data_IF_381631894206
#
_entry.id   IF_381631894206
#
_cell.length_a   1.000
_cell.length_b   1.000
_cell.length_c   1.000
_cell.angle_alpha   90.00
_cell.angle_beta   90.00
_cell.angle_gamma   90.00
#
_symmetry.space_group_name_H-M   'P 1'
#
loop_
_entity.id
_entity.type
_entity.pdbx_description
1 polymer ?
#
# COMPACT_ATOMS: atom_id res chain seq x y z
N UNK A 1 4.62 -12.70 15.24
CA UNK A 1 4.62 -12.02 14.10
C UNK A 1 2.94 -12.15 13.95
N UNK A 2 2.21 -11.72 13.43
CA UNK A 2 0.74 -11.67 13.25
C UNK A 2 0.46 -11.82 11.76
N UNK A 3 0.48 -12.14 11.15
CA UNK A 3 0.57 -12.09 9.41
C UNK A 3 -0.64 -12.99 9.22
N UNK A 4 -1.61 -12.54 8.11
CA UNK A 4 -1.88 -10.54 7.45
C UNK A 4 -2.90 -9.95 8.10
N UNK A 5 -2.58 -8.89 7.89
CA UNK A 5 -3.50 -7.56 8.39
C UNK A 5 -4.93 -7.09 8.04
N UNK A 6 -5.40 -8.72 6.80
CA UNK A 6 -6.75 -9.07 6.93
C UNK A 6 -7.37 -10.30 6.89
N UNK A 7 -6.62 -11.25 6.89
CA UNK A 7 -7.04 -12.26 7.01
C UNK A 7 -7.02 -12.44 8.81
N UNK A 8 -8.66 -12.19 9.79
CA UNK A 8 -8.73 -12.49 10.88
C UNK A 8 -8.30 -14.12 11.14
N UNK A 9 -7.56 -14.10 12.44
CA UNK A 9 -7.59 -15.76 13.03
C UNK A 9 -8.59 -16.79 12.88
N UNK A 10 -9.76 -16.40 12.83
CA UNK A 10 -10.96 -17.05 12.38
C UNK A 10 -11.10 -17.09 11.41
N UNK A 11 -10.63 -17.04 10.17
CA UNK A 11 -10.94 -16.99 8.91
C UNK A 11 -10.94 -18.62 8.74
N UNK A 12 -12.07 -19.43 8.22
CA UNK A 12 -11.75 -20.71 7.25
C UNK A 12 -11.14 -20.87 6.49
N UNK A 13 -10.96 -22.17 6.78
CA UNK A 13 -9.76 -23.25 5.65
C UNK A 13 -9.88 -23.03 4.07
N UNK A 14 -9.02 -22.50 3.10
CA UNK A 14 -9.59 -22.26 2.18
C UNK A 14 -9.93 -23.06 1.25
N UNK A 15 -10.32 -24.27 1.61
CA UNK A 15 -10.79 -25.27 1.38
C UNK A 15 -12.37 -25.58 1.71
N UNK A 16 -12.77 -24.69 2.30
CA UNK A 16 -14.57 -24.22 2.59
C UNK A 16 -14.67 -23.22 2.05
N UNK A 17 -14.31 -22.34 1.36
CA UNK A 17 -14.03 -21.00 0.94
C UNK A 17 -14.46 -21.12 -0.71
N UNK A 18 -15.08 -20.53 -1.41
CA UNK A 18 -14.96 -20.12 -2.47
C UNK A 18 -13.40 -19.82 -3.09
N UNK A 19 -13.68 -20.17 -4.46
CA UNK A 19 -12.36 -19.95 -4.74
C UNK A 19 -11.61 -18.61 -4.92
N UNK A 20 -12.65 -17.75 -5.07
CA UNK A 20 -12.17 -16.16 -5.24
C UNK A 20 -11.77 -15.85 -3.35
N UNK A 21 -12.86 -15.92 -2.56
CA UNK A 21 -12.44 -16.18 -1.11
C UNK A 21 -11.15 -16.53 -0.92
N UNK A 22 -11.12 -18.26 -1.32
CA UNK A 22 -9.68 -19.01 -1.33
C UNK A 22 -8.47 -17.89 -1.67
N UNK A 23 -8.73 -17.43 -2.76
CA UNK A 23 -7.71 -16.54 -3.53
C UNK A 23 -7.24 -15.15 -2.87
N UNK A 24 -8.11 -14.76 -1.76
CA UNK A 24 -7.59 -14.09 -0.64
C UNK A 24 -6.87 -14.43 0.37
N UNK A 25 -7.12 -15.75 0.99
CA UNK A 25 -6.92 -16.51 2.49
C UNK A 25 -5.66 -17.19 2.39
N UNK A 26 -5.12 -16.42 3.17
CA UNK A 26 -3.29 -16.73 3.46
C UNK A 26 -2.76 -17.23 4.32
N UNK A 27 -4.12 -17.44 5.33
CA UNK A 27 -3.96 -18.34 6.39
C UNK A 27 -2.93 -19.37 6.46
N UNK A 28 -3.59 -20.50 5.41
CA UNK A 28 -3.01 -21.77 5.07
C UNK A 28 -1.16 -21.53 4.26
N UNK A 29 -1.33 -20.30 3.89
CA UNK A 29 -0.15 -20.31 3.55
C UNK A 29 0.83 -19.48 4.01
N UNK A 30 0.94 -19.20 5.51
CA UNK A 30 1.54 -18.31 6.28
C UNK A 30 3.10 -18.58 6.39
N UNK A 31 3.23 -19.89 6.57
CA UNK A 31 4.96 -20.29 6.19
C UNK A 31 5.82 -19.85 5.23
N UNK A 32 4.44 -20.03 3.90
CA UNK A 32 5.02 -19.60 2.87
C UNK A 32 5.52 -18.29 2.59
N UNK A 33 4.68 -17.35 3.29
CA UNK A 33 4.72 -16.06 3.46
C UNK A 33 6.19 -15.64 4.04
N UNK A 34 6.57 -16.24 4.95
CA UNK A 34 7.88 -15.60 5.72
C UNK A 34 8.81 -16.13 5.20
N UNK A 35 9.01 -17.35 4.25
CA UNK A 35 9.80 -17.67 3.18
C UNK A 35 9.53 -16.67 2.42
N UNK A 36 8.62 -16.35 1.33
CA UNK A 36 8.90 -15.04 0.25
C UNK A 36 9.11 -14.13 1.11
N UNK A 37 8.55 -13.64 1.96
CA UNK A 37 9.49 -12.30 2.56
C UNK A 37 10.78 -12.30 3.31
N UNK A 38 11.51 -13.20 3.12
CA UNK A 38 13.28 -14.12 3.45
C UNK A 38 13.47 -13.77 2.09
N UNK A 39 13.02 -14.32 1.41
CA UNK A 39 13.50 -14.21 -0.25
C UNK A 39 13.65 -13.14 -1.31
N UNK A 40 12.88 -12.43 -0.90
CA UNK A 40 12.50 -11.08 -1.38
C UNK A 40 14.28 -10.53 -0.80
N UNK A 41 14.61 -10.61 0.43
CA UNK A 41 15.50 -9.87 0.60
C UNK A 41 16.58 -9.93 0.17
N UNK A 42 17.00 -11.21 -0.10
CA UNK A 42 18.20 -11.85 -0.81
C UNK A 42 18.35 -12.22 -2.23
N UNK A 43 17.36 -12.18 -3.12
CA UNK A 43 17.09 -12.37 -4.35
C UNK A 43 16.79 -11.49 -5.07
N UNK A 44 17.86 -11.13 -5.84
CA UNK A 44 17.35 -9.41 -6.34
C UNK A 44 16.56 -10.26 -7.88
N UNK A 45 16.11 -11.27 -7.95
CA UNK A 45 15.67 -12.07 -9.16
C UNK A 45 13.85 -11.64 -8.71
N UNK A 46 13.65 -12.20 -7.79
CA UNK A 46 12.24 -11.62 -7.23
C UNK A 46 11.43 -10.05 -7.80
N UNK A 47 12.48 -9.31 -8.73
CA UNK A 47 11.62 -8.07 -9.21
C UNK A 47 11.11 -8.77 -10.73
N UNK A 48 12.32 -9.71 -11.29
CA UNK A 48 11.58 -10.17 -12.35
C UNK A 48 10.15 -11.17 -12.08
N UNK A 49 10.13 -11.95 -10.93
CA UNK A 49 8.78 -13.10 -10.31
C UNK A 49 7.82 -12.12 -10.62
N UNK A 50 8.09 -10.85 -9.65
CA UNK A 50 6.96 -10.20 -9.78
C UNK A 50 6.62 -9.47 -10.67
N UNK A 51 7.36 -9.00 -11.79
CA UNK A 51 6.72 -8.61 -12.89
C UNK A 51 5.98 -9.39 -13.77
N UNK A 52 6.15 -10.69 -13.81
CA UNK A 52 5.10 -11.85 -14.53
C UNK A 52 4.22 -11.80 -13.45
N UNK A 53 4.27 -12.31 -12.06
CA UNK A 53 2.78 -12.48 -11.39
C UNK A 53 2.04 -11.16 -11.60
N UNK A 54 2.37 -9.79 -11.63
CA UNK A 54 1.66 -8.69 -12.33
C UNK A 54 1.00 -8.73 -13.38
N UNK A 55 1.65 -9.34 -14.76
CA UNK A 55 1.12 -9.51 -15.92
C UNK A 55 0.04 -10.23 -15.63
N UNK A 56 0.35 -11.60 -14.97
CA UNK A 56 -0.71 -12.71 -14.77
C UNK A 56 -2.12 -12.51 -13.78
N UNK A 57 -1.59 -11.24 -12.87
CA UNK A 57 -2.69 -10.84 -11.95
C UNK A 57 -3.35 -9.28 -12.78
N UNK A 58 -3.22 -9.06 -14.12
CA UNK A 58 -3.20 -7.52 -14.37
C UNK A 58 -4.84 -7.15 -14.21
N UNK A 59 -5.87 -8.24 -13.85
CA UNK A 59 -6.89 -8.29 -13.94
C UNK A 59 -8.14 -8.09 -12.37
N UNK A 60 -6.91 -8.95 -11.81
CA UNK A 60 -6.84 -9.24 -10.38
C UNK A 60 -6.32 -8.55 -9.23
N UNK A 61 -6.13 -7.16 -8.96
CA UNK A 61 -5.03 -6.30 -8.29
C UNK A 61 -5.27 -6.47 -7.32
N UNK A 62 -6.36 -6.80 -6.45
CA UNK A 62 -6.67 -6.98 -4.85
C UNK A 62 -6.31 -8.43 -4.74
N UNK A 63 -6.18 -9.30 -5.34
CA UNK A 63 -5.99 -10.38 -4.87
C UNK A 63 -3.91 -10.66 -5.33
N UNK A 64 -3.60 -9.93 -6.12
CA UNK A 64 -2.36 -9.88 -6.74
C UNK A 64 -1.86 -8.97 -5.13
N UNK A 65 -2.32 -7.65 -4.37
CA UNK A 65 -1.84 -7.58 -3.67
C UNK A 65 -1.77 -8.26 -2.33
N UNK A 66 -2.93 -9.23 -1.99
CA UNK A 66 -3.32 -10.03 -0.87
C UNK A 66 -2.19 -10.89 -0.87
N UNK A 67 -1.63 -11.16 -2.08
CA UNK A 67 -0.52 -12.40 -2.41
C UNK A 67 0.81 -12.31 -2.28
N UNK A 68 0.76 -10.55 -2.41
CA UNK A 68 2.35 -9.63 -2.48
C UNK A 68 2.86 -9.58 -1.13
N UNK A 69 1.68 -9.01 -0.34
CA UNK A 69 2.07 -8.39 1.01
C UNK A 69 3.09 -9.04 2.12
N UNK A 70 3.43 -9.90 2.18
CA UNK A 70 4.75 -10.39 2.95
C UNK A 70 5.78 -9.50 3.01
N UNK A 71 6.31 -9.20 1.01
CA UNK A 71 7.00 -8.57 0.26
C UNK A 71 6.99 -6.80 0.38
N UNK A 72 5.35 -6.61 0.83
CA UNK A 72 5.46 -5.17 1.47
C UNK A 72 5.73 -4.99 2.66
N UNK A 73 5.35 -5.92 3.60
CA UNK A 73 5.56 -6.07 5.32
C UNK A 73 6.55 -5.72 5.65
N UNK A 74 7.81 -6.47 4.83
CA UNK A 74 9.39 -6.37 4.49
C UNK A 74 9.78 -5.15 3.87
N UNK A 75 9.27 -4.05 3.38
CA UNK A 75 9.51 -2.73 2.98
C UNK A 75 9.37 -2.41 4.22
N UNK A 76 8.48 -2.32 5.17
CA UNK A 76 8.39 -1.14 6.31
C UNK A 76 9.83 -1.74 7.59
N UNK A 77 10.25 -2.55 7.00
CA UNK A 77 11.28 -2.76 8.28
C UNK A 77 12.61 -3.32 7.40
N UNK A 78 12.83 -3.20 6.42
CA UNK A 78 13.94 -3.54 5.61
C UNK A 78 14.43 -2.70 4.13
N UNK A 79 15.86 -2.76 4.07
CA UNK A 79 15.71 -1.90 2.60
C UNK A 79 15.92 -2.85 1.52
N UNK A 80 16.00 -4.08 1.83
CA UNK A 80 16.28 -4.61 0.18
C UNK A 80 15.21 -5.48 0.36
N UNK A 81 13.67 -5.03 0.49
CA UNK A 81 12.69 -5.93 -0.20
C UNK A 81 12.75 -6.05 -1.59
N UNK A 82 13.14 -6.83 -2.47
CA UNK A 82 13.21 -6.94 -4.05
C UNK A 82 11.66 -7.07 -4.16
N UNK A 83 11.32 -6.51 -5.54
CA UNK A 83 10.00 -6.62 -5.90
C UNK A 83 8.97 -6.02 -5.61
N UNK A 84 9.05 -5.22 -4.57
CA UNK A 84 8.24 -4.24 -4.17
C UNK A 84 7.82 -2.88 -4.78
N UNK A 85 8.94 -2.34 -5.59
CA UNK A 85 9.06 -1.63 -6.46
C UNK A 85 8.31 -1.70 -7.55
N UNK A 86 8.23 -3.01 -8.01
CA UNK A 86 7.74 -3.30 -9.12
C UNK A 86 6.06 -3.83 -9.19
N UNK A 87 5.74 -4.06 -7.69
CA UNK A 87 4.41 -4.26 -7.10
C UNK A 87 4.03 -3.13 -7.18
N UNK A 88 4.36 -1.70 -6.36
CA UNK A 88 3.58 -0.47 -6.40
C UNK A 88 3.32 0.12 -8.07
N UNK A 89 4.55 -0.11 -8.60
CA UNK A 89 4.64 0.51 -10.23
C UNK A 89 3.14 0.17 -10.79
N UNK A 90 3.07 -2.00 -11.15
CA UNK A 90 2.25 -2.64 -11.30
C UNK A 90 0.73 -1.95 -10.81
N UNK A 91 0.52 -1.51 -9.57
CA UNK A 91 -1.02 -0.92 -8.96
C UNK A 91 -0.98 0.27 -9.27
N UNK A 92 0.33 1.30 -9.66
CA UNK A 92 -0.16 2.46 -10.08
C UNK A 92 -0.67 1.87 -11.44
N UNK A 93 0.03 1.42 -12.45
CA UNK A 93 -0.06 0.86 -13.77
C UNK A 93 -1.24 0.15 -14.01
N UNK A 94 -2.25 -0.17 -12.98
CA UNK A 94 -3.67 -1.07 -13.54
C UNK A 94 -4.27 0.22 -13.91
N UNK A 95 -5.43 -0.45 -14.52
CA UNK A 95 -6.73 0.32 -15.45
C UNK A 95 -7.75 -0.58 -14.56
N UNK A 96 -7.59 -1.33 -13.30
CA UNK A 96 -8.56 -1.96 -12.68
C UNK A 96 -8.86 -0.77 -11.42
N UNK A 97 -10.23 -1.04 -10.75
CA UNK A 97 -10.71 -0.44 -9.48
C UNK A 97 -10.10 -1.09 -8.78
N UNK A 98 -9.07 -0.34 -7.90
CA UNK A 98 -8.13 -0.78 -6.64
C UNK A 98 -9.43 -0.91 -5.52
N UNK A 99 -9.37 -2.52 -4.81
CA UNK A 99 -10.05 -2.37 -3.65
C UNK A 99 -9.21 -2.32 -2.29
N UNK A 100 -9.51 -2.22 -1.20
CA UNK A 100 -9.17 -2.38 0.21
C UNK A 100 -7.63 -2.99 -0.12
N UNK A 101 -7.73 -3.84 -0.34
CA UNK A 101 -5.97 -5.01 0.02
C UNK A 101 -4.86 -3.87 -0.69
N UNK A 102 -5.24 -3.48 -2.32
CA UNK A 102 -4.92 -2.84 -2.94
C UNK A 102 -4.47 -1.46 -2.04
N UNK A 103 -5.16 -0.87 -1.72
CA UNK A 103 -4.89 0.40 -1.04
C UNK A 103 -4.03 -0.02 0.65
N UNK A 104 -4.23 -0.88 1.29
CA UNK A 104 -3.33 -1.37 2.03
C UNK A 104 -1.81 -1.49 1.02
N UNK A 105 -1.97 -2.11 0.26
CA UNK A 105 -0.38 -2.25 -0.45
C UNK A 105 0.17 -1.14 -0.71
N UNK A 106 -0.58 -0.08 -1.26
CA UNK A 106 -0.37 1.37 -1.71
C UNK A 106 0.34 1.96 -0.47
N UNK A 107 -0.60 1.81 0.70
CA UNK A 107 -0.05 2.64 2.47
C UNK A 107 1.05 1.82 2.79
N UNK A 108 1.78 0.53 2.35
CA UNK A 108 3.02 0.14 3.42
C UNK A 108 4.04 0.39 2.12
N UNK A 109 3.92 0.60 0.94
CA UNK A 109 4.73 1.12 0.12
C UNK A 109 5.12 2.46 0.03
N UNK A 110 4.01 3.43 0.48
CA UNK A 110 4.16 4.96 1.00
C UNK A 110 4.79 4.56 2.17
N UNK A 111 5.00 3.72 2.87
CA UNK A 111 5.67 3.76 4.28
C UNK A 111 7.02 3.05 3.98
N UNK A 112 7.54 2.56 2.97
CA UNK A 112 8.71 1.70 2.85
C UNK A 112 9.85 2.40 3.59
N UNK A 113 10.63 2.01 4.13
CA UNK A 113 11.73 1.95 4.64
C UNK A 113 13.31 2.73 3.47
N UNK A 114 12.62 2.15 2.55
CA UNK A 114 13.69 2.94 1.15
C UNK A 114 13.32 3.46 0.76
N UNK A 115 13.62 5.06 0.41
CA UNK A 115 13.49 6.32 -0.53
C UNK A 115 12.35 6.14 -1.84
N UNK A 116 13.43 5.05 -2.74
CA UNK A 116 13.57 4.77 -4.02
C UNK A 116 11.70 3.84 -4.05
N UNK A 117 11.19 3.17 -3.31
CA UNK A 117 10.26 2.59 -2.94
C UNK A 117 9.14 3.54 -2.75
N UNK A 118 8.94 4.37 -1.64
CA UNK A 118 8.35 5.59 -1.43
C UNK A 118 8.37 6.50 -2.33
N UNK A 119 9.26 7.05 -3.34
CA UNK A 119 9.14 7.41 -4.89
C UNK A 119 8.37 6.54 -5.83
N UNK A 120 8.04 5.09 -6.22
CA UNK A 120 7.39 4.46 -6.71
C UNK A 120 5.96 4.89 -6.37
N UNK A 121 5.91 4.96 -5.04
CA UNK A 121 4.68 4.58 -4.56
C UNK A 121 3.83 6.49 -4.82
N UNK A 122 4.73 7.54 -4.62
CA UNK A 122 4.09 8.73 -5.06
C UNK A 122 3.83 8.76 -6.37
N UNK A 123 4.69 8.03 -7.47
CA UNK A 123 4.47 8.07 -9.07
C UNK A 123 3.43 7.59 -8.81
N UNK A 124 2.72 6.20 -8.28
CA UNK A 124 1.96 5.00 -8.43
C UNK A 124 0.53 6.08 -8.15
N UNK A 125 0.64 6.60 -6.94
CA UNK A 125 -0.58 7.75 -6.38
C UNK A 125 -0.63 9.05 -7.66
N UNK A 126 -0.15 9.06 -8.06
CA UNK A 126 0.15 10.33 -8.73
C UNK A 126 -0.85 9.61 -10.23
N UNK A 127 -0.19 8.49 -10.64
CA UNK A 127 -0.79 7.81 -12.04
C UNK A 127 -2.28 7.61 -12.02
N UNK A 128 -1.99 6.82 -10.36
CA UNK A 128 -3.81 6.87 -10.68
C UNK A 128 -4.68 8.24 -10.56
N UNK A 129 -4.11 8.86 -9.63
CA UNK A 129 -4.93 10.11 -9.53
C UNK A 129 -5.41 11.11 -11.11
N UNK A 130 -3.79 11.02 -11.51
CA UNK A 130 -4.49 11.37 -12.92
C UNK A 130 -5.08 10.48 -14.29
N UNK A 131 -5.61 9.38 -13.86
CA UNK A 131 -6.55 8.94 -14.35
C UNK A 131 -7.90 8.68 -13.79
N UNK A 132 -7.95 9.42 -12.80
CA UNK A 132 -9.42 9.22 -11.81
C UNK A 132 -9.77 8.37 -10.88
N UNK A 133 -8.66 7.43 -10.73
CA UNK A 133 -8.54 5.72 -10.32
C UNK A 133 -8.43 5.76 -9.13
N UNK A 134 -8.53 6.95 -7.80
CA UNK A 134 -7.88 6.97 -6.39
C UNK A 134 -9.67 6.97 -5.85
N UNK A 135 -9.91 6.17 -5.53
CA UNK A 135 -10.81 5.97 -4.41
C UNK A 135 -10.61 6.58 -2.60
N UNK A 136 -10.27 7.91 -2.49
CA UNK A 136 -9.73 8.57 -1.82
C UNK A 136 -10.36 8.43 -0.61
N UNK A 137 -11.72 7.89 -0.01
CA UNK A 137 -12.67 7.20 1.08
C UNK A 137 -12.18 6.03 1.37
N UNK A 138 -12.02 4.97 0.60
CA UNK A 138 -11.66 3.83 0.89
C UNK A 138 -10.13 3.58 1.18
N UNK A 139 -9.43 4.77 0.60
CA UNK A 139 -8.11 4.56 0.72
C UNK A 139 -7.63 5.17 1.94
N UNK A 140 -8.20 5.94 3.00
CA UNK A 140 -8.93 6.76 3.88
C UNK A 140 -9.07 5.90 5.15
N UNK A 141 -9.92 5.08 5.04
CA UNK A 141 -10.16 3.80 5.69
C UNK A 141 -8.69 3.20 5.87
N UNK A 142 -8.23 2.51 4.92
CA UNK A 142 -7.62 1.36 5.25
C UNK A 142 -5.89 1.97 5.60
N UNK A 143 -5.97 3.29 5.41
CA UNK A 143 -4.86 4.22 6.05
C UNK A 143 -5.10 4.17 7.27
N UNK A 144 -6.00 4.67 7.95
CA UNK A 144 -6.36 4.96 8.82
C UNK A 144 -6.31 3.56 9.71
N UNK A 145 -6.56 2.55 9.27
CA UNK A 145 -5.92 1.24 10.14
C UNK A 145 -4.95 1.05 10.32
N UNK A 146 -4.31 0.45 9.06
CA UNK A 146 -2.60 0.96 9.18
C UNK A 146 -2.09 1.72 10.06
N UNK A 147 -2.34 2.84 10.56
CA UNK A 147 -1.66 4.05 11.44
C UNK A 147 -2.28 3.52 12.86
N UNK A 148 -3.06 3.26 13.15
CA UNK A 148 -3.98 2.76 13.96
C UNK A 148 -3.11 1.57 14.97
N UNK A 149 -2.95 0.63 13.96
CA UNK A 149 -2.30 -0.66 14.02
C UNK A 149 -0.79 -0.93 14.40
N UNK A 150 0.11 0.83 13.86
CA UNK A 150 1.41 0.87 13.79
C UNK A 150 2.12 0.34 12.76
N UNK A 151 1.31 -0.42 11.69
CA UNK A 151 2.01 -0.69 10.21
C UNK A 151 2.58 0.01 9.72
N UNK A 152 2.27 1.01 9.61
CA UNK A 152 3.13 2.33 8.84
C UNK A 152 3.32 3.73 9.72
N UNK A 153 4.46 4.32 8.67
CA UNK A 153 5.37 5.47 10.17
C UNK A 153 4.20 6.68 9.64
N UNK A 154 3.46 7.54 9.99
CA UNK A 154 3.23 8.74 9.71
C UNK A 154 4.23 9.82 8.88
N UNK A 155 5.79 9.71 9.12
CA UNK A 155 6.51 10.29 8.73
C UNK A 155 6.73 9.96 7.39
N UNK A 156 6.65 8.81 6.62
CA UNK A 156 6.63 8.18 5.73
C UNK A 156 5.71 8.32 4.66
N UNK A 157 4.64 8.47 5.12
CA UNK A 157 3.63 8.68 4.49
C UNK A 157 3.46 10.41 3.99
N UNK A 158 3.86 10.40 4.95
CA UNK A 158 3.75 12.65 4.73
C UNK A 158 4.71 12.89 3.83
N UNK A 159 5.96 12.16 3.49
CA UNK A 159 7.22 12.75 2.65
C UNK A 159 6.64 12.37 1.44
N UNK A 160 6.08 11.18 1.42
CA UNK A 160 5.24 10.02 -0.12
C UNK A 160 4.32 10.93 -0.33
N UNK A 161 3.26 11.53 0.15
CA UNK A 161 2.63 12.21 0.15
C UNK A 161 2.72 14.01 -0.50
N UNK A 162 3.86 14.19 0.02
CA UNK A 162 4.17 15.35 -0.37
C UNK A 162 4.79 15.36 -1.68
N UNK A 163 5.78 14.25 -1.69
CA UNK A 163 6.32 14.12 -3.44
C UNK A 163 5.19 13.77 -4.13
N UNK A 164 4.21 13.04 -3.64
CA UNK A 164 3.18 12.48 -4.76
C UNK A 164 2.27 14.11 -5.29
N UNK A 165 1.72 14.69 -4.22
CA UNK A 165 1.06 16.35 -4.74
C UNK A 165 2.22 17.28 -5.29
N UNK A 166 3.47 16.95 -5.23
CA UNK A 166 4.61 17.67 -6.40
C UNK A 166 4.17 17.52 -7.25
N UNK A 167 3.49 16.24 -8.17
CA UNK A 167 3.49 16.25 -9.24
C UNK A 167 2.54 17.01 -10.05
N UNK A 168 1.50 16.99 -9.42
CA UNK A 168 0.65 18.26 -10.52
C UNK A 168 -0.79 17.78 -9.49
N UNK A 169 -1.32 19.53 -9.38
CA UNK A 169 -2.14 20.14 -8.49
C UNK A 169 -3.48 19.49 -8.28
N UNK A 170 -3.73 18.37 -8.85
CA UNK A 170 -4.84 17.33 -9.38
C UNK A 170 -4.01 16.16 -8.10
N UNK A 171 -3.38 15.60 -8.59
CA UNK A 171 -2.52 14.69 -7.71
C UNK A 171 -2.77 15.61 -5.90
N UNK A 172 -2.27 16.77 -5.79
CA UNK A 172 -2.31 17.45 -4.62
C UNK A 172 -3.73 17.96 -3.96
N UNK A 173 -5.03 17.73 -4.69
CA UNK A 173 -6.19 18.05 -4.17
C UNK A 173 -6.77 16.66 -3.96
N UNK A 174 -5.94 15.69 -4.31
CA UNK A 174 -6.92 14.46 -4.27
C UNK A 174 -5.81 13.89 -2.84
N UNK A 175 -4.56 13.71 -2.87
CA UNK A 175 -4.21 13.81 -1.59
C UNK A 175 -4.85 14.34 -0.33
N UNK A 176 -4.89 15.85 -0.58
CA UNK A 176 -5.92 16.89 0.58
C UNK A 176 -6.97 16.02 0.94
N UNK A 177 -7.80 15.66 -0.11
CA UNK A 177 -9.10 14.91 0.12
C UNK A 177 -8.93 13.40 1.02
N UNK A 178 -7.76 12.55 0.49
CA UNK A 178 -7.04 11.55 1.48
C UNK A 178 -6.74 11.84 3.18
N UNK A 179 -6.17 13.10 2.91
CA UNK A 179 -5.81 13.72 4.15
C UNK A 179 -6.78 13.58 5.25
N UNK A 180 -7.67 14.52 4.81
CA UNK A 180 -9.15 14.77 5.59
C UNK A 180 -9.75 13.16 6.07
N UNK A 181 -9.47 12.84 5.12
CA UNK A 181 -10.79 11.09 5.42
C UNK A 181 -9.63 10.54 6.69
N UNK A 182 -8.23 11.11 7.11
CA UNK A 182 -7.26 10.16 8.46
C UNK A 182 -7.80 11.11 9.43
N UNK A 183 -8.29 11.99 9.53
CA UNK A 183 -8.04 13.31 10.58
C UNK A 183 -8.59 12.56 11.73
N UNK A 184 -9.72 11.29 11.73
CA UNK A 184 -10.02 10.50 12.90
C UNK A 184 -9.08 10.10 13.68
N UNK A 185 -7.95 9.54 13.13
CA UNK A 185 -7.12 8.70 13.71
C UNK A 185 -5.42 9.71 14.03
N UNK A 186 -5.29 10.84 13.42
CA UNK A 186 -4.32 11.09 13.24
C UNK A 186 -4.09 11.83 14.75
N UNK A 187 -4.78 12.02 15.19
CA UNK A 187 -4.21 12.59 16.95
C UNK A 187 -3.31 11.80 17.67
N UNK A 188 -4.03 10.38 17.52
CA UNK A 188 -3.41 9.04 18.33
C UNK A 188 -2.01 8.52 17.85
N UNK A 189 -1.43 9.00 16.44
CA UNK A 189 -0.39 8.61 15.80
C UNK A 189 1.07 9.33 16.15
N UNK A 190 1.67 8.27 17.02
CA UNK A 190 3.16 9.44 16.81
C UNK A 190 3.58 9.63 15.53
N UNK A 191 4.18 10.86 15.46
CA UNK A 191 4.58 12.23 14.45
C UNK A 191 3.13 12.27 13.78
N UNK A 192 1.53 12.00 14.14
CA UNK A 192 0.56 11.57 13.50
C UNK A 192 0.35 13.76 12.80
N UNK A 193 0.75 14.93 13.75
CA UNK A 193 1.11 15.78 13.35
C UNK A 193 1.89 16.30 11.96
N UNK A 194 2.53 15.96 11.56
CA UNK A 194 3.16 16.28 10.20
C UNK A 194 2.30 15.91 9.14
N UNK A 195 1.35 15.32 9.10
CA UNK A 195 0.11 14.87 8.40
C UNK A 195 -0.84 16.04 8.69
N UNK A 196 -1.19 16.23 9.38
CA UNK A 196 -1.93 17.62 9.57
C UNK A 196 -1.24 19.03 8.85
N UNK A 197 -0.26 19.06 9.40
CA UNK A 197 0.63 20.21 8.41
C UNK A 197 0.69 20.07 7.16
N UNK A 198 1.06 19.16 6.60
CA UNK A 198 0.95 18.28 5.19
C UNK A 198 -0.66 19.12 4.42
N UNK A 199 -1.88 18.77 4.96
CA UNK A 199 -3.04 19.06 5.54
C UNK A 199 -3.05 20.72 4.75
N UNK A 200 -2.66 21.36 5.78
CA UNK A 200 -2.90 22.95 5.91
C UNK A 200 -2.14 23.40 5.05
N UNK A 201 -0.89 22.75 4.61
CA UNK A 201 -0.53 23.54 3.04
C UNK A 201 -1.02 23.30 1.71
N UNK A 202 -1.44 21.95 2.32
CA UNK A 202 -1.92 21.09 0.49
C UNK A 202 -3.04 22.73 0.22
N UNK A 203 -4.31 22.77 1.55
CA UNK A 203 -5.46 23.18 1.26
C UNK A 203 -5.23 25.06 1.08
N UNK A 204 -3.86 25.48 1.26
CA UNK A 204 -3.43 26.96 1.68
C UNK A 204 -3.17 26.97 0.10
N UNK A 205 -2.54 25.97 -0.70
CA UNK A 205 -1.76 25.70 -2.15
C UNK A 205 -3.04 26.10 -3.30
N UNK A 206 -4.30 25.63 -2.40
CA UNK A 206 -5.58 25.55 -3.36
C UNK A 206 -6.30 26.11 -3.46
N UNK A 207 -5.89 27.68 -2.47
CA UNK A 207 -7.00 28.68 -2.85
C UNK A 207 -6.59 29.65 -3.21
#
# INVERSE_FOLDING_TARGET
>A
MQFPLWVGTDTPDAAALSVESAAFNTNSTQIEYVHRMLESKYYPSYRTVMGWYGWLMQNNPDIFSAQTMPILVAAIHAHNAYGVDIIIRILGDTHRILGAVSYSALGLGASAKTTEVRANAAEALASLADRGMVDTALFAEELCWLLSQHHVKAQRIEQTFRDAASISPLVGWRIMQLLEGILPVVGEVYRGGALVQLLVQLAGSTA
#
